data_IF_731752304607
#
_entry.id   IF_731752304607
#
_cell.length_a   1.000
_cell.length_b   1.000
_cell.length_c   1.000
_cell.angle_alpha   90.00
_cell.angle_beta   90.00
_cell.angle_gamma   90.00
#
_symmetry.space_group_name_H-M   'P 1'
#
loop_
_entity.id
_entity.type
_entity.pdbx_description
1 polymer ?
#
# COMPACT_ATOMS: atom_id res chain seq x y z
N UNK A 1 32.37 11.84 -12.00
CA UNK A 1 31.21 10.79 -11.78
C UNK A 1 30.14 11.50 -12.74
N UNK A 2 30.04 10.28 -13.67
CA UNK A 2 28.85 10.66 -14.70
C UNK A 2 27.82 9.96 -13.96
N UNK A 3 26.37 10.85 -14.69
CA UNK A 3 25.14 10.80 -14.43
C UNK A 3 24.96 9.09 -14.51
N UNK A 4 25.23 8.33 -15.40
CA UNK A 4 25.06 6.80 -15.48
C UNK A 4 25.36 6.20 -14.08
N UNK A 5 26.69 6.39 -13.25
CA UNK A 5 27.23 5.29 -12.10
C UNK A 5 26.06 5.77 -11.02
N UNK A 6 25.43 7.02 -10.84
CA UNK A 6 24.35 7.62 -10.02
C UNK A 6 22.83 6.63 -10.60
N UNK A 7 22.53 6.87 -11.53
CA UNK A 7 21.44 5.81 -12.27
C UNK A 7 21.50 4.49 -11.84
N UNK A 8 22.73 3.65 -12.28
CA UNK A 8 23.19 2.19 -11.97
C UNK A 8 23.10 2.10 -10.26
N UNK A 9 23.01 2.66 -9.68
CA UNK A 9 23.11 2.47 -7.92
C UNK A 9 21.54 2.64 -7.88
N UNK A 10 20.87 3.64 -8.31
CA UNK A 10 19.16 3.77 -7.68
C UNK A 10 18.39 2.00 -8.26
N UNK A 11 18.85 1.83 -9.57
CA UNK A 11 18.36 0.67 -10.31
C UNK A 11 18.88 -0.63 -9.13
N UNK A 12 19.92 -0.40 -8.71
CA UNK A 12 20.77 -1.77 -7.99
C UNK A 12 19.52 -1.85 -6.72
N UNK A 13 18.81 -1.04 -5.80
CA UNK A 13 18.37 -0.98 -4.82
C UNK A 13 16.63 -1.48 -5.45
N UNK A 14 16.46 -1.74 -6.61
CA UNK A 14 14.81 -2.34 -7.01
C UNK A 14 14.54 -3.72 -6.40
N UNK A 15 14.29 -4.01 -5.88
CA UNK A 15 13.64 -5.79 -5.46
C UNK A 15 13.52 -6.21 -6.72
N UNK A 16 14.45 -7.49 -7.16
CA UNK A 16 14.10 -8.15 -8.46
C UNK A 16 13.06 -8.91 -8.12
N UNK A 17 11.69 -8.83 -8.24
CA UNK A 17 10.17 -8.75 -8.27
C UNK A 17 9.90 -9.24 -10.23
N UNK A 18 10.87 -10.22 -10.79
CA UNK A 18 10.58 -10.87 -11.85
C UNK A 18 9.07 -12.29 -11.61
N UNK A 19 8.42 -12.33 -10.65
CA UNK A 19 7.38 -13.37 -10.75
C UNK A 19 5.98 -12.11 -9.97
N UNK A 20 5.94 -10.88 -10.58
CA UNK A 20 5.76 -10.21 -9.69
C UNK A 20 4.27 -9.72 -10.40
N UNK A 21 2.87 -10.25 -10.21
CA UNK A 21 1.55 -10.54 -11.02
C UNK A 21 1.16 -8.80 -11.09
N UNK A 22 1.54 -7.86 -10.50
CA UNK A 22 1.02 -6.64 -11.10
C UNK A 22 2.30 -5.98 -12.31
N UNK A 23 3.50 -6.90 -12.96
CA UNK A 23 3.77 -5.88 -14.06
C UNK A 23 3.22 -6.54 -15.12
N UNK A 24 3.05 -5.66 -16.19
CA UNK A 24 2.36 -4.83 -16.93
C UNK A 24 0.85 -4.28 -16.85
N UNK A 25 0.26 -4.48 -15.64
CA UNK A 25 -0.85 -3.69 -15.56
C UNK A 25 -0.68 -2.27 -14.48
N UNK A 26 -0.27 -1.80 -15.24
CA UNK A 26 0.20 -0.70 -14.16
C UNK A 26 -1.10 0.73 -13.78
N UNK A 27 -2.13 0.53 -15.19
CA UNK A 27 -3.08 1.31 -15.16
C UNK A 27 -4.38 0.89 -14.21
N UNK A 28 -4.44 -0.28 -13.78
CA UNK A 28 -5.11 -1.03 -12.92
C UNK A 28 -4.70 -0.25 -11.49
N UNK A 29 -3.48 -0.37 -11.58
CA UNK A 29 -2.52 -0.03 -10.20
C UNK A 29 -2.81 1.99 -9.78
N UNK A 30 -2.56 2.17 -10.67
CA UNK A 30 -2.69 3.92 -11.12
C UNK A 30 -4.45 3.94 -10.66
N UNK A 31 -5.66 3.00 -11.03
CA UNK A 31 -6.48 3.49 -10.97
C UNK A 31 -6.93 3.52 -9.27
N UNK A 32 -6.20 2.81 -8.55
CA UNK A 32 -6.43 2.70 -6.53
C UNK A 32 -6.34 3.61 -6.16
N UNK A 33 -4.96 4.58 -6.67
CA UNK A 33 -5.37 5.96 -6.26
C UNK A 33 -6.54 6.86 -7.09
N UNK A 34 -7.17 7.56 -6.13
CA UNK A 34 -8.08 8.21 -6.49
C UNK A 34 -7.30 10.01 -6.78
N UNK A 35 -7.28 9.81 -8.35
CA UNK A 35 -6.89 11.64 -8.54
C UNK A 35 -8.24 11.72 -8.76
N UNK A 36 -8.61 13.17 -7.88
CA UNK A 36 -9.10 14.53 -8.45
C UNK A 36 -8.42 14.92 -9.95
N UNK A 37 -9.12 14.17 -11.01
CA UNK A 37 -8.97 14.90 -12.78
C UNK A 37 -9.68 15.96 -12.47
N UNK A 38 -9.13 16.79 -13.39
CA UNK A 38 -9.23 18.42 -13.33
C UNK A 38 -11.25 18.55 -14.27
N UNK A 39 -11.23 17.39 -14.81
CA UNK A 39 -12.46 16.86 -15.93
C UNK A 39 -13.74 16.05 -15.01
N UNK A 40 -13.39 15.63 -14.12
CA UNK A 40 -14.58 14.26 -13.68
C UNK A 40 -13.82 12.90 -13.05
N UNK A 41 -13.34 13.45 -11.63
CA UNK A 41 -12.43 12.11 -10.91
C UNK A 41 -13.24 11.13 -11.23
N UNK A 42 -12.67 9.52 -11.13
CA UNK A 42 -13.06 8.54 -10.96
C UNK A 42 -13.91 8.34 -10.11
N UNK A 43 -15.29 7.43 -10.07
CA UNK A 43 -15.85 7.60 -8.91
C UNK A 43 -15.60 6.72 -8.06
N UNK A 44 -15.88 7.27 -6.45
CA UNK A 44 -15.83 6.18 -5.08
C UNK A 44 -16.12 4.75 -5.91
N UNK A 45 -16.44 4.39 -6.52
CA UNK A 45 -16.91 2.99 -6.66
C UNK A 45 -16.41 2.73 -7.87
N UNK A 46 -15.52 3.42 -8.72
CA UNK A 46 -14.53 2.89 -9.59
C UNK A 46 -13.49 2.69 -8.54
N UNK A 47 -12.95 3.36 -7.61
CA UNK A 47 -11.61 2.88 -6.86
C UNK A 47 -11.45 2.06 -6.20
N UNK A 48 -12.85 1.84 -5.67
CA UNK A 48 -13.21 0.26 -4.64
C UNK A 48 -12.87 -0.43 -5.69
N UNK A 49 -13.71 -0.51 -7.03
CA UNK A 49 -13.53 -1.76 -7.87
C UNK A 49 -12.49 -2.25 -8.04
N UNK A 50 -11.44 -1.55 -8.61
CA UNK A 50 -9.82 -1.70 -8.89
C UNK A 50 -9.25 -2.07 -7.99
N UNK A 51 -9.31 -1.36 -6.35
CA UNK A 51 -8.77 -1.63 -5.20
C UNK A 51 -9.09 -3.50 -5.10
N UNK A 52 -10.40 -3.96 -5.54
CA UNK A 52 -10.58 -4.94 -5.51
C UNK A 52 -9.90 -5.76 -6.02
N UNK A 53 -9.92 -6.06 -7.45
CA UNK A 53 -9.18 -6.35 -8.96
C UNK A 53 -7.68 -6.67 -7.98
N UNK A 54 -6.93 -5.13 -7.52
CA UNK A 54 -5.56 -5.25 -7.30
C UNK A 54 -4.74 -6.29 -6.41
N UNK A 55 -6.39 -6.21 -5.49
CA UNK A 55 -5.96 -7.09 -4.16
C UNK A 55 -6.04 -8.26 -3.91
N UNK A 56 -7.08 -8.49 -5.45
CA UNK A 56 -6.88 -10.55 -5.81
C UNK A 56 -6.01 -10.46 -6.50
N UNK A 57 -5.49 -9.88 -7.03
CA UNK A 57 -3.58 -10.57 -7.86
C UNK A 57 -2.52 -10.39 -7.03
N UNK A 58 -2.79 -9.54 -5.79
CA UNK A 58 -1.64 -9.66 -4.75
C UNK A 58 -1.84 -10.74 -4.41
N UNK A 59 -3.22 -11.21 -3.82
CA UNK A 59 -3.05 -12.52 -3.34
C UNK A 59 -2.78 -13.43 -3.71
N UNK A 60 -3.15 -13.73 -5.00
CA UNK A 60 -2.20 -14.64 -5.98
C UNK A 60 -0.78 -14.71 -6.52
N UNK A 61 0.28 -13.53 -6.06
CA UNK A 61 1.20 -13.24 -6.22
C UNK A 61 2.38 -14.27 -5.50
N UNK A 62 3.07 -14.96 -6.51
CA UNK A 62 4.06 -15.35 -5.85
C UNK A 62 5.30 -14.84 -4.84
N UNK A 63 5.27 -13.81 -5.57
CA UNK A 63 6.89 -12.21 -4.80
C UNK A 63 5.85 -11.60 -3.94
N UNK A 64 4.46 -12.07 -3.25
CA UNK A 64 4.10 -11.16 -2.10
C UNK A 64 4.93 -11.13 -1.15
N UNK A 65 5.74 -11.75 -0.59
CA UNK A 65 6.14 -11.81 1.00
C UNK A 65 7.58 -10.87 0.35
N UNK A 66 8.39 -11.32 -0.66
CA UNK A 66 9.13 -9.84 -0.84
C UNK A 66 9.08 -8.65 -1.29
N UNK A 67 7.76 -8.80 -1.61
CA UNK A 67 7.06 -7.49 -1.84
C UNK A 67 6.26 -6.50 -0.67
N UNK A 68 5.91 -7.00 0.39
CA UNK A 68 5.62 -6.85 2.13
C UNK A 68 7.32 -6.89 2.53
N UNK A 69 8.25 -7.35 2.68
CA UNK A 69 9.39 -7.02 2.94
C UNK A 69 10.01 -5.86 2.72
N UNK A 70 10.46 -5.84 1.28
CA UNK A 70 10.28 -4.55 0.64
C UNK A 70 9.47 -2.97 1.23
N UNK A 71 8.61 -3.03 1.15
CA UNK A 71 6.79 -1.95 1.90
C UNK A 71 7.46 -1.90 3.38
N UNK A 72 8.42 -2.83 4.09
CA UNK A 72 8.39 -2.86 5.61
C UNK A 72 9.64 -1.75 5.92
N UNK A 73 10.71 -2.08 4.89
CA UNK A 73 11.62 -1.23 4.97
C UNK A 73 11.09 0.88 4.71
N UNK A 74 10.71 1.25 3.53
CA UNK A 74 10.08 1.85 3.89
C UNK A 74 9.42 2.84 4.61
N UNK A 75 10.05 4.13 5.33
CA UNK A 75 9.76 5.22 6.17
C UNK A 75 7.82 5.54 5.55
N UNK A 76 6.96 5.97 6.23
CA UNK A 76 5.41 6.16 5.99
C UNK A 76 5.29 7.13 4.79
N UNK A 77 5.80 8.19 4.60
CA UNK A 77 6.37 8.99 3.96
C UNK A 77 6.53 9.02 2.33
N UNK A 78 7.67 7.43 2.29
CA UNK A 78 7.62 7.36 1.10
C UNK A 78 7.30 5.88 0.60
N UNK A 79 5.89 5.29 1.37
CA UNK A 79 5.44 4.49 0.91
C UNK A 79 4.56 5.19 -0.31
N UNK A 80 4.18 4.62 -1.78
CA UNK A 80 3.66 4.26 -3.00
C UNK A 80 1.85 4.15 -2.05
N UNK A 81 1.44 5.13 -3.18
CA UNK A 81 -0.48 5.32 -2.41
C UNK A 81 -1.13 4.02 -3.45
N UNK A 82 -2.59 3.95 -2.90
CA UNK A 82 -3.17 2.86 -3.92
C UNK A 82 -2.82 1.37 -2.94
N UNK A 83 -3.52 0.19 -3.81
CA UNK A 83 -2.77 -1.39 -3.71
C UNK A 83 -1.43 -1.21 -3.98
N UNK A 84 -0.46 -1.96 -3.17
CA UNK A 84 0.66 -2.35 -2.80
C UNK A 84 1.08 -3.24 -1.47
N UNK A 85 1.46 -4.35 -1.90
CA UNK A 85 1.69 -5.24 -1.32
C UNK A 85 0.64 -6.27 -0.58
N UNK A 86 -0.54 -6.41 -1.30
CA UNK A 86 -1.73 -6.64 -0.77
C UNK A 86 -2.23 -5.62 -0.17
N UNK A 87 -2.21 -4.22 0.51
CA UNK A 87 -2.50 -3.76 1.26
C UNK A 87 -2.87 -2.24 0.63
N UNK A 88 -4.01 -1.81 0.96
CA UNK A 88 -4.30 -0.24 0.58
C UNK A 88 -3.83 0.89 1.42
N UNK A 89 -2.57 1.12 0.71
CA UNK A 89 -1.94 2.60 1.35
C UNK A 89 -2.67 4.09 1.02
N UNK A 90 -3.02 4.38 1.84
CA UNK A 90 -3.35 6.12 1.55
C UNK A 90 -2.84 7.22 1.88
N UNK A 91 -3.05 8.50 1.53
CA UNK A 91 -2.55 9.27 1.39
C UNK A 91 -1.43 9.97 2.75
N UNK A 92 -1.46 8.88 3.96
CA UNK A 92 -0.93 9.01 5.04
C UNK A 92 0.61 7.85 5.28
N UNK A 93 0.73 7.56 3.82
CA UNK A 93 1.14 6.47 3.68
C UNK A 93 0.72 5.25 4.81
N UNK A 94 -0.22 5.01 5.35
CA UNK A 94 -0.57 3.67 6.18
C UNK A 94 -1.83 3.18 5.63
N UNK A 95 -1.58 1.70 6.05
CA UNK A 95 -2.37 1.23 5.38
C UNK A 95 -3.48 0.97 5.15
N UNK A 96 -4.92 0.90 5.14
CA UNK A 96 -6.17 1.27 5.19
C UNK A 96 -6.35 -0.22 5.64
N UNK A 97 -6.58 -0.36 7.03
CA UNK A 97 -6.39 -1.69 8.01
C UNK A 97 -6.25 -1.75 8.70
N UNK A 98 -4.58 -0.97 9.25
CA UNK A 98 -4.01 -1.02 10.56
C UNK A 98 -4.87 0.02 11.43
N UNK A 99 -6.00 0.47 11.45
CA UNK A 99 -6.79 1.06 12.45
C UNK A 99 -6.63 -0.12 14.16
N UNK A 100 -5.58 -0.07 14.79
CA UNK A 100 -5.51 -0.36 16.07
C UNK A 100 -6.76 -0.60 16.65
N UNK A 101 -7.20 -2.08 17.10
CA UNK A 101 -8.29 -2.07 18.05
C UNK A 101 -7.52 -1.20 19.15
N UNK A 102 -7.42 0.19 19.24
CA UNK A 102 -7.25 0.90 20.14
C UNK A 102 -8.20 -0.03 21.24
N UNK A 103 -7.44 -0.65 22.48
CA UNK A 103 -8.10 -0.81 23.90
C UNK A 103 -8.09 0.06 24.78
N UNK A 104 -8.74 1.13 24.47
CA UNK A 104 -9.05 1.92 25.25
C UNK A 104 -10.61 1.63 25.88
N UNK A 105 -10.43 1.75 27.46
CA UNK A 105 -11.61 1.73 27.92
C UNK A 105 -11.49 0.22 28.79
N UNK A 106 -10.41 0.25 29.57
CA UNK A 106 -10.33 -0.47 31.16
C UNK A 106 -9.99 0.95 32.13
N UNK A 107 -11.15 1.18 32.39
CA UNK A 107 -11.88 2.05 33.60
C UNK A 107 -12.30 1.35 34.70
N UNK A 108 -11.69 1.39 36.26
CA UNK A 108 -12.29 0.91 37.09
C UNK A 108 -13.35 1.14 37.57
N UNK A 109 -13.92 0.33 38.53
CA UNK A 109 -14.38 1.14 39.52
C UNK A 109 -14.57 -0.21 40.74
N UNK A 110 -14.01 0.62 41.30
CA UNK A 110 -13.74 0.54 43.03
C UNK A 110 -15.00 -0.16 43.61
N UNK A 111 -15.06 -0.71 44.82
CA UNK A 111 -15.14 -0.42 45.80
C UNK A 111 -16.87 -0.81 46.17
N UNK A 112 -17.35 -1.61 47.03
CA UNK A 112 -19.09 -1.26 48.13
C UNK A 112 -18.91 -1.85 48.58
N UNK A 113 -18.66 -2.74 50.15
CA UNK A 113 -18.49 -3.10 50.81
C UNK A 113 -19.81 -2.85 51.79
N UNK A 114 -20.56 -4.07 52.43
CA UNK A 114 -21.48 -4.38 53.46
C UNK A 114 -21.75 -5.60 53.30
#
# INVERSE_FOLDING_TARGET
>A
MTNWEHMSALVGGIPDLRAARCKGRADLFEATVAVRRIDGGSSRNEVNAARVAALRLCAACTALEQCRAWLATLRPTRRPRGVVAGQVITSTGLPLGTRTMSTAGAVAADGADS
#
